data_IF_565165717441
#
_entry.id   IF_565165717441
#
_cell.length_a   1.000
_cell.length_b   1.000
_cell.length_c   1.000
_cell.angle_alpha   90.00
_cell.angle_beta   90.00
_cell.angle_gamma   90.00
#
_symmetry.space_group_name_H-M   'P 1'
#
loop_
_entity.id
_entity.type
_entity.pdbx_description
1 polymer ?
#
# COMPACT_ATOMS: atom_id res chain seq x y z
N UNK A 1 22.13 -14.21 -21.07
CA UNK A 1 21.38 -13.93 -20.03
C UNK A 1 20.67 -12.97 -20.52
N UNK A 2 21.34 -12.13 -21.48
CA UNK A 2 20.94 -11.00 -22.13
C UNK A 2 19.31 -10.19 -22.27
N UNK A 3 18.44 -11.84 -22.20
CA UNK A 3 16.99 -11.90 -22.40
C UNK A 3 16.40 -11.36 -21.09
N UNK A 4 16.60 -11.89 -19.94
CA UNK A 4 16.45 -11.35 -18.79
C UNK A 4 16.43 -10.29 -18.36
N UNK A 5 17.15 -9.29 -18.79
CA UNK A 5 17.65 -8.14 -18.18
C UNK A 5 16.89 -7.07 -19.72
N UNK A 6 16.76 -7.46 -20.70
CA UNK A 6 15.97 -6.86 -21.68
C UNK A 6 14.64 -7.04 -21.22
N UNK A 7 13.84 -8.39 -20.52
CA UNK A 7 12.60 -8.42 -20.26
C UNK A 7 12.15 -7.61 -18.97
N UNK A 8 12.78 -7.46 -17.69
CA UNK A 8 13.15 -6.43 -16.75
C UNK A 8 13.58 -5.33 -16.93
N UNK A 9 14.07 -4.65 -17.65
CA UNK A 9 13.08 -3.60 -18.37
C UNK A 9 12.30 -2.99 -19.01
N UNK A 10 11.60 -4.29 -19.88
CA UNK A 10 10.59 -3.92 -20.66
C UNK A 10 9.41 -3.37 -19.36
N UNK A 11 9.68 -4.93 -18.19
CA UNK A 11 8.53 -4.67 -17.25
C UNK A 11 8.92 -3.44 -16.27
N UNK A 12 9.96 -3.09 -15.86
CA UNK A 12 9.97 -2.15 -15.30
C UNK A 12 9.82 -0.09 -15.90
N UNK A 13 10.23 -0.58 -17.34
CA UNK A 13 9.40 0.50 -18.36
C UNK A 13 7.39 0.48 -18.41
N UNK A 14 7.07 -0.25 -18.57
CA UNK A 14 5.98 -0.64 -18.55
C UNK A 14 5.14 0.24 -17.16
N UNK A 15 5.91 -0.16 -16.18
CA UNK A 15 5.37 0.57 -14.78
C UNK A 15 5.74 1.48 -14.81
N UNK A 16 6.79 2.01 -15.24
CA UNK A 16 7.00 3.47 -15.20
C UNK A 16 6.02 4.30 -15.51
N UNK A 17 5.51 3.98 -17.16
CA UNK A 17 5.00 4.29 -18.00
C UNK A 17 3.37 4.72 -17.91
N UNK A 18 2.72 3.68 -16.19
CA UNK A 18 1.39 3.77 -16.08
C UNK A 18 0.80 4.35 -15.18
N UNK A 19 0.18 4.86 -16.01
CA UNK A 19 -1.05 6.27 -14.60
C UNK A 19 -1.15 5.52 -13.24
N UNK A 20 -1.41 3.93 -13.56
CA UNK A 20 -2.65 3.35 -12.31
C UNK A 20 -1.84 2.31 -12.30
N UNK A 21 -1.77 1.17 -10.55
CA UNK A 21 -1.71 0.12 -10.66
C UNK A 21 -1.78 -1.05 -11.26
N UNK A 22 -1.34 -2.04 -12.12
CA UNK A 22 -1.21 -2.82 -12.75
C UNK A 22 -1.24 -4.47 -12.76
N UNK A 23 -2.12 -4.80 -12.45
CA UNK A 23 -2.64 -6.64 -12.30
C UNK A 23 -1.95 -7.42 -12.86
N UNK A 24 -1.16 -7.92 -12.05
CA UNK A 24 -0.20 -9.50 -12.65
C UNK A 24 -0.68 -10.12 -14.04
N UNK A 25 -2.03 -10.01 -14.02
CA UNK A 25 -2.59 -10.63 -15.40
C UNK A 25 -2.30 -9.59 -16.43
N UNK A 26 -2.61 -8.61 -16.39
CA UNK A 26 -1.92 -7.29 -17.70
C UNK A 26 -1.24 -7.43 -17.94
N UNK A 27 -0.11 -7.57 -17.30
CA UNK A 27 1.54 -7.67 -17.17
C UNK A 27 1.52 -9.12 -18.17
N UNK A 28 1.28 -10.16 -17.49
CA UNK A 28 1.21 -11.57 -18.55
C UNK A 28 0.87 -11.57 -19.65
N UNK A 29 -0.41 -10.79 -20.05
CA UNK A 29 -0.88 -10.97 -21.17
C UNK A 29 -0.17 -9.71 -21.96
N UNK A 30 0.27 -8.66 -21.67
CA UNK A 30 1.44 -8.00 -22.46
C UNK A 30 2.63 -8.40 -22.73
N UNK A 31 3.27 -9.70 -21.93
CA UNK A 31 4.41 -10.01 -22.26
C UNK A 31 4.41 -11.56 -22.72
N UNK A 32 3.47 -11.94 -22.57
CA UNK A 32 3.09 -13.13 -23.33
C UNK A 32 3.29 -14.45 -22.65
N UNK A 33 3.22 -14.17 -20.90
CA UNK A 33 4.06 -15.34 -19.87
C UNK A 33 2.52 -15.64 -19.12
N UNK A 34 2.51 -16.67 -18.51
CA UNK A 34 1.81 -17.08 -17.38
C UNK A 34 1.67 -15.81 -16.00
N UNK A 35 0.41 -16.05 -15.58
CA UNK A 35 0.40 -14.81 -14.47
C UNK A 35 1.45 -15.33 -13.53
N UNK A 36 1.88 -16.15 -12.83
CA UNK A 36 2.38 -17.37 -11.79
C UNK A 36 4.13 -16.86 -12.60
N UNK A 37 4.71 -16.65 -13.63
CA UNK A 37 5.96 -16.34 -14.19
C UNK A 37 5.95 -14.32 -13.83
N UNK A 38 5.18 -13.90 -13.98
CA UNK A 38 4.96 -12.22 -13.53
C UNK A 38 5.26 -12.25 -12.24
N UNK A 39 4.59 -12.72 -11.33
CA UNK A 39 4.56 -12.94 -9.75
C UNK A 39 5.64 -13.27 -9.31
N UNK A 40 6.54 -14.35 -9.89
CA UNK A 40 7.45 -14.65 -9.63
C UNK A 40 9.14 -13.56 -10.19
N UNK A 41 8.94 -13.29 -11.48
CA UNK A 41 9.80 -12.60 -11.94
C UNK A 41 9.50 -10.99 -11.09
N UNK A 42 8.54 -10.52 -11.02
CA UNK A 42 8.49 -9.09 -10.11
C UNK A 42 9.14 -9.61 -8.45
N UNK A 43 9.02 -10.56 -7.99
CA UNK A 43 9.07 -10.68 -6.76
C UNK A 43 10.96 -10.69 -6.95
N UNK A 44 11.53 -11.11 -7.86
CA UNK A 44 12.78 -11.11 -7.98
C UNK A 44 13.63 -9.33 -8.53
N UNK A 45 12.96 -9.23 -9.35
CA UNK A 45 12.82 -7.42 -9.43
C UNK A 45 12.56 -6.66 -8.38
N UNK A 46 12.20 -7.10 -7.52
CA UNK A 46 11.54 -5.87 -5.93
C UNK A 46 13.14 -6.54 -5.22
N UNK A 47 13.66 -7.90 -5.56
CA UNK A 47 15.13 -8.13 -4.22
C UNK A 47 15.87 -6.85 -4.76
N UNK A 48 15.78 -6.41 -5.97
CA UNK A 48 16.76 -5.47 -6.37
C UNK A 48 16.37 -3.96 -6.67
N UNK A 49 15.05 -3.98 -7.25
CA UNK A 49 14.55 -2.57 -7.15
C UNK A 49 13.02 -2.31 -5.97
N UNK A 50 13.78 -2.25 -4.97
CA UNK A 50 12.52 -1.88 -4.12
C UNK A 50 11.42 -0.56 -4.20
N UNK A 51 11.82 -0.34 -5.34
CA UNK A 51 10.94 1.02 -5.67
C UNK A 51 9.52 -0.02 -6.48
N UNK A 52 9.09 -1.23 -6.35
CA UNK A 52 8.30 -1.85 -6.84
C UNK A 52 6.95 -1.96 -5.62
N UNK A 53 5.79 -1.67 -5.53
CA UNK A 53 5.09 -1.90 -4.58
C UNK A 53 4.16 -2.64 -5.23
N UNK A 54 3.54 -3.89 -4.23
CA UNK A 54 2.57 -4.88 -4.48
C UNK A 54 1.09 -4.37 -3.72
N UNK A 55 0.51 -3.83 -4.53
CA UNK A 55 -0.94 -3.17 -3.56
C UNK A 55 -2.16 -4.23 -3.83
N UNK A 56 -3.26 -3.84 -3.64
CA UNK A 56 -4.53 -4.45 -4.04
C UNK A 56 -4.82 -4.76 -5.38
N UNK A 57 -4.56 -3.46 -6.27
CA UNK A 57 -4.70 -3.29 -7.39
C UNK A 57 -3.71 -3.79 -8.34
N UNK A 58 -2.96 -4.15 -7.88
CA UNK A 58 -1.44 -4.36 -8.67
C UNK A 58 -0.27 -3.79 -8.30
N UNK A 59 0.80 -3.91 -9.59
CA UNK A 59 1.97 -3.15 -9.11
C UNK A 59 2.41 -2.01 -9.92
N UNK A 60 2.83 -1.14 -8.75
CA UNK A 60 2.99 0.20 -9.29
C UNK A 60 4.47 0.44 -8.93
N UNK A 61 5.26 1.10 -9.53
CA UNK A 61 6.67 1.49 -9.57
C UNK A 61 6.64 2.68 -8.75
N UNK A 62 7.36 2.92 -8.04
CA UNK A 62 7.22 4.56 -6.89
C UNK A 62 8.26 4.72 -6.73
N UNK A 63 8.50 5.96 -7.53
CA UNK A 63 9.45 6.95 -7.20
C UNK A 63 9.86 7.73 -6.28
N UNK A 64 10.73 7.79 -5.64
CA UNK A 64 10.80 8.51 -4.50
C UNK A 64 11.72 10.22 -5.17
N UNK A 65 12.09 10.03 -6.01
CA UNK A 65 12.74 11.27 -6.82
C UNK A 65 11.68 12.10 -7.30
N UNK A 66 10.10 11.26 -7.86
CA UNK A 66 9.42 12.56 -8.66
C UNK A 66 8.15 12.31 -7.82
N UNK A 67 8.54 12.35 -6.54
CA UNK A 67 7.63 12.48 -5.36
C UNK A 67 8.17 13.67 -4.62
N UNK A 68 8.17 15.07 -4.74
CA UNK A 68 8.25 15.98 -4.59
C UNK A 68 7.96 16.39 -3.17
N UNK A 69 9.11 16.37 -2.13
CA UNK A 69 8.58 17.16 -0.56
C UNK A 69 8.07 16.21 -0.08
N UNK A 70 7.13 15.08 -0.21
CA UNK A 70 6.14 14.42 0.52
C UNK A 70 6.73 14.39 1.96
N UNK A 71 6.04 14.72 2.84
CA UNK A 71 5.93 14.66 4.38
C UNK A 71 6.05 13.09 4.47
N UNK A 72 6.04 12.53 5.40
CA UNK A 72 5.72 11.10 6.03
C UNK A 72 5.71 11.17 7.57
N UNK A 73 4.79 10.51 7.91
CA UNK A 73 4.55 9.95 9.65
C UNK A 73 3.86 8.58 9.44
N UNK A 74 4.02 7.81 10.20
CA UNK A 74 3.33 6.80 11.01
C UNK A 74 2.76 7.18 12.01
N UNK A 75 1.52 6.59 11.91
CA UNK A 75 0.42 6.30 13.13
C UNK A 75 0.01 4.84 13.36
N UNK A 76 -0.05 4.76 15.04
CA UNK A 76 0.03 3.94 15.59
C UNK A 76 -1.59 3.55 16.13
N UNK A 77 -2.19 2.56 15.49
CA UNK A 77 -3.92 3.04 15.49
C UNK A 77 -4.71 1.95 16.40
N UNK A 78 -5.55 2.20 16.83
CA UNK A 78 -6.16 0.87 17.21
C UNK A 78 -8.02 1.44 16.59
N UNK A 79 -8.63 0.26 16.30
CA UNK A 79 -10.08 0.13 15.76
C UNK A 79 -10.78 -1.14 15.24
N UNK A 80 -12.08 -0.87 15.02
CA UNK A 80 -13.13 -2.28 15.30
C UNK A 80 -12.77 -2.42 13.89
N UNK A 81 -13.04 -3.89 12.93
CA UNK A 81 -13.52 -3.96 11.67
C UNK A 81 -14.66 -3.16 11.13
N UNK A 82 -15.54 -2.35 11.28
CA UNK A 82 -16.68 -1.67 11.41
C UNK A 82 -16.00 -0.27 11.29
N UNK A 83 -15.03 0.27 11.66
CA UNK A 83 -14.39 1.50 11.91
C UNK A 83 -13.06 1.93 10.78
N UNK A 84 -13.02 0.93 10.42
CA UNK A 84 -11.83 0.62 8.99
C UNK A 84 -12.07 1.72 7.93
N UNK A 85 -13.49 1.63 7.71
CA UNK A 85 -13.69 2.46 6.20
C UNK A 85 -13.53 3.97 7.13
N UNK A 86 -13.86 4.19 8.04
CA UNK A 86 -14.09 5.57 8.65
C UNK A 86 -12.24 6.25 9.35
N UNK A 87 -12.00 5.47 9.61
CA UNK A 87 -10.35 5.54 9.71
C UNK A 87 -9.15 6.29 8.73
N UNK A 88 -10.34 4.99 7.45
CA UNK A 88 -9.28 5.71 6.11
C UNK A 88 -9.82 6.73 5.43
N UNK A 89 -11.14 6.87 5.47
CA UNK A 89 -11.95 8.31 5.16
C UNK A 89 -11.01 9.26 5.43
N UNK A 90 -11.00 9.10 6.98
CA UNK A 90 -10.34 10.27 7.92
C UNK A 90 -9.16 10.91 7.08
N UNK A 91 -8.66 9.82 6.45
CA UNK A 91 -6.92 9.66 6.20
C UNK A 91 -7.14 10.55 4.83
N UNK A 92 -7.65 9.99 3.72
CA UNK A 92 -7.54 10.25 2.27
C UNK A 92 -8.35 11.59 2.64
N UNK A 93 -9.52 11.97 3.46
CA UNK A 93 -10.40 12.85 3.35
C UNK A 93 -9.40 14.56 3.26
N UNK A 94 -8.32 14.45 4.31
CA UNK A 94 -7.48 15.73 4.79
C UNK A 94 -6.03 15.75 4.26
N UNK A 95 -6.17 14.75 3.03
CA UNK A 95 -5.20 14.80 2.10
C UNK A 95 -3.98 13.71 2.36
N UNK A 96 -4.27 12.96 2.54
CA UNK A 96 -2.71 12.06 3.66
C UNK A 96 -2.89 10.68 2.22
N UNK A 97 -2.10 10.00 2.09
CA UNK A 97 -1.83 9.04 1.17
C UNK A 97 -1.59 7.94 2.02
N UNK A 98 -2.09 7.21 2.32
CA UNK A 98 -2.13 5.96 2.80
C UNK A 98 -0.64 4.75 2.79
N UNK A 99 0.10 4.63 2.80
CA UNK A 99 0.91 3.67 1.98
C UNK A 99 1.29 2.54 1.75
N UNK A 100 0.59 1.85 3.44
CA UNK A 100 0.48 0.50 3.74
C UNK A 100 0.19 0.32 4.97
N UNK A 101 -0.06 -0.95 5.67
CA UNK A 101 -0.23 -1.73 6.91
C UNK A 101 1.03 -2.13 7.57
N UNK A 102 1.09 -1.73 8.57
CA UNK A 102 2.13 -2.21 9.26
C UNK A 102 1.58 -3.23 10.53
N UNK A 103 1.91 -4.26 10.78
CA UNK A 103 1.61 -5.37 12.08
C UNK A 103 2.83 -5.90 12.56
N UNK A 104 3.44 -5.60 13.93
CA UNK A 104 4.42 -6.56 14.88
C UNK A 104 4.28 -7.47 15.52
N UNK A 105 4.42 -8.71 14.51
CA UNK A 105 4.16 -9.87 15.35
C UNK A 105 5.26 -10.79 16.02
N UNK A 106 4.89 -11.37 17.28
CA UNK A 106 6.20 -11.66 18.13
C UNK A 106 6.71 -12.82 17.63
N UNK A 107 6.19 -13.65 16.52
CA UNK A 107 7.21 -14.66 16.09
C UNK A 107 7.78 -14.10 14.95
N UNK A 108 7.07 -13.47 13.90
CA UNK A 108 7.29 -13.19 12.34
C UNK A 108 8.22 -11.88 12.36
N UNK A 109 7.81 -11.29 13.71
CA UNK A 109 8.62 -9.55 13.33
C UNK A 109 7.71 -8.75 12.96
N UNK A 110 8.07 -7.80 12.05
CA UNK A 110 7.39 -6.60 11.38
C UNK A 110 6.64 -7.31 10.24
N UNK A 111 5.43 -7.34 10.10
CA UNK A 111 4.78 -7.89 8.57
C UNK A 111 4.39 -6.37 8.30
N UNK A 112 4.27 -6.38 6.94
CA UNK A 112 3.47 -5.16 6.10
C UNK A 112 2.96 -5.63 4.36
N UNK A 113 2.09 -4.81 4.73
CA UNK A 113 1.32 -5.03 2.97
C UNK A 113 1.17 -3.52 2.99
N UNK A 114 1.91 -3.18 1.57
CA UNK A 114 1.42 -1.92 0.85
C UNK A 114 -0.05 -1.93 0.03
N UNK A 115 -0.55 -0.43 0.28
CA UNK A 115 -1.81 0.24 0.48
C UNK A 115 -2.33 0.68 -1.04
N UNK A 116 -1.48 1.87 -0.52
CA UNK A 116 -1.38 3.19 -1.93
C UNK A 116 -2.73 3.47 -2.28
N UNK A 117 -3.38 3.96 -0.66
CA UNK A 117 -5.02 4.71 -1.31
C UNK A 117 -4.95 6.53 -0.87
N UNK A 118 -5.37 6.89 -2.08
CA UNK A 118 -5.46 8.31 -2.39
C UNK A 118 -6.67 9.30 -1.88
N UNK A 119 -7.29 8.33 -1.73
CA UNK A 119 -8.90 9.56 -2.18
C UNK A 119 -9.89 8.17 -1.57
N UNK A 120 -11.31 7.97 -1.36
CA UNK A 120 -12.50 7.28 -0.93
C UNK A 120 -13.03 6.28 -1.93
N UNK A 121 -12.53 6.15 -2.95
CA UNK A 121 -12.75 5.36 -4.06
C UNK A 121 -11.93 4.35 -3.90
N UNK A 122 -10.39 4.51 -3.67
CA UNK A 122 -8.87 3.80 -3.11
C UNK A 122 -10.08 2.75 -2.03
N UNK A 123 -10.04 3.26 -1.28
CA UNK A 123 -10.51 2.76 0.28
C UNK A 123 -11.55 2.02 -0.30
N UNK A 124 -12.90 2.53 -0.93
CA UNK A 124 -13.90 1.93 -0.69
C UNK A 124 -13.78 0.26 -1.82
N UNK A 125 -12.58 0.51 -2.47
CA UNK A 125 -12.58 -0.77 -3.45
C UNK A 125 -11.35 -1.78 -2.77
N UNK A 126 -10.93 -1.39 -2.00
CA UNK A 126 -10.11 -1.86 -0.73
C UNK A 126 -10.88 -2.79 0.13
N UNK A 127 -11.91 -2.13 0.44
CA UNK A 127 -12.82 -2.47 2.00
C UNK A 127 -13.47 -3.82 0.82
N UNK A 128 -13.95 -3.42 -0.48
CA UNK A 128 -14.94 -4.50 -0.70
C UNK A 128 -14.02 -5.85 -1.65
N UNK A 129 -12.79 -5.69 -1.63
CA UNK A 129 -11.68 -6.57 -2.05
C UNK A 129 -11.71 -7.34 -0.53
N UNK A 130 -11.23 -6.81 0.69
CA UNK A 130 -11.55 -7.73 1.78
C UNK A 130 -12.39 -8.63 2.69
N UNK A 131 -14.05 -8.14 1.92
CA UNK A 131 -14.92 -8.45 1.71
C UNK A 131 -15.23 -10.01 1.38
N UNK A 132 -14.76 -9.67 0.05
CA UNK A 132 -14.91 -11.01 -0.68
C UNK A 132 -13.91 -12.43 -0.74
N UNK A 133 -13.38 -11.77 0.03
CA UNK A 133 -11.83 -12.61 0.55
C UNK A 133 -12.17 -13.76 1.57
N UNK A 134 -11.98 -14.44 1.75
CA UNK A 134 -11.77 -15.33 3.13
C UNK A 134 -10.37 -15.18 4.06
N UNK A 135 -9.52 -13.97 3.48
CA UNK A 135 -8.58 -14.02 4.70
C UNK A 135 -8.92 -12.45 4.92
N UNK A 136 -8.33 -12.97 6.50
CA UNK A 136 -8.30 -11.91 7.63
C UNK A 136 -7.33 -10.75 7.29
N UNK A 137 -7.78 -9.60 7.80
CA UNK A 137 -6.72 -8.16 7.86
C UNK A 137 -5.95 -8.75 8.68
N UNK A 138 -4.13 -8.30 8.18
CA UNK A 138 -3.17 -7.98 8.89
C UNK A 138 -2.93 -7.59 10.22
N UNK A 139 -4.20 -6.58 10.86
CA UNK A 139 -4.45 -6.20 12.12
C UNK A 139 -4.81 -6.96 13.06
N UNK A 140 -5.61 -8.14 12.71
CA UNK A 140 -6.18 -9.39 13.63
C UNK A 140 -4.94 -9.88 14.21
N UNK A 141 -4.15 -10.27 13.64
CA UNK A 141 -2.80 -10.80 14.33
C UNK A 141 -2.22 -10.17 15.75
N UNK A 142 -2.90 -9.05 15.74
CA UNK A 142 -2.15 -7.93 17.24
C UNK A 142 -3.28 -7.28 17.51
N UNK A 143 -4.66 -7.83 17.42
CA UNK A 143 -5.68 -7.12 18.35
C UNK A 143 -6.05 -6.23 17.95
N UNK A 144 -5.93 -5.91 16.80
CA UNK A 144 -6.84 -4.66 16.04
C UNK A 144 -5.75 -3.23 16.07
N UNK A 145 -4.54 -3.91 16.98
CA UNK A 145 -3.38 -2.72 16.81
C UNK A 145 -2.49 -3.07 15.81
N UNK A 146 -2.62 -1.74 14.84
CA UNK A 146 -1.45 -2.11 13.75
C UNK A 146 -0.99 -0.38 13.37
N UNK A 147 -0.15 -0.29 12.33
CA UNK A 147 0.93 1.21 12.04
C UNK A 147 -0.05 1.64 10.32
N UNK A 148 0.10 2.92 10.06
CA UNK A 148 0.54 3.44 8.90
C UNK A 148 1.15 3.72 8.84
N UNK A 149 1.65 4.24 7.42
CA UNK A 149 2.53 5.30 7.22
C UNK A 149 1.57 6.15 5.97
N UNK A 150 1.95 7.23 6.23
CA UNK A 150 0.76 8.46 5.50
C UNK A 150 1.61 9.46 5.10
N UNK A 151 1.47 9.43 3.86
CA UNK A 151 2.79 10.48 3.28
C UNK A 151 1.38 12.01 3.01
N UNK A 152 1.90 12.94 2.36
CA UNK A 152 1.11 14.31 2.54
C UNK A 152 2.01 15.21 1.78
N UNK A 153 1.45 16.09 0.99
CA UNK A 153 1.29 17.97 1.16
C UNK A 153 2.57 18.22 1.56
N UNK A 154 1.80 17.96 3.16
CA UNK A 154 2.56 19.47 4.21
C UNK A 154 2.63 18.52 5.44
N UNK A 155 3.41 19.00 6.43
CA UNK A 155 3.46 18.68 7.87
C UNK A 155 1.78 18.87 8.41
N UNK A 156 1.54 20.07 7.80
CA UNK A 156 -0.08 20.35 8.29
C UNK A 156 -1.16 19.23 8.31
N UNK A 157 -0.90 18.92 7.05
CA UNK A 157 -2.06 17.85 6.85
C UNK A 157 -1.80 16.76 7.82
N UNK A 158 -0.52 16.08 7.89
CA UNK A 158 -0.31 15.13 8.47
C UNK A 158 -1.11 15.44 10.34
N UNK A 159 -0.51 17.23 10.70
CA UNK A 159 -0.96 17.44 11.86
C UNK A 159 -2.61 17.08 12.25
N UNK A 160 -3.82 17.67 11.21
CA UNK A 160 -4.68 17.61 11.10
C UNK A 160 -5.14 16.16 10.94
N UNK A 161 -4.69 15.10 10.27
CA UNK A 161 -4.77 13.68 10.41
C UNK A 161 -4.60 13.15 11.80
N UNK A 162 -3.55 13.18 12.79
CA UNK A 162 -3.62 13.31 13.94
C UNK A 162 -4.46 14.01 14.92
N UNK A 163 -4.72 15.42 14.45
CA UNK A 163 -5.93 15.25 15.79
C UNK A 163 -7.10 14.72 15.34
N UNK A 164 -7.62 14.54 14.17
CA UNK A 164 -8.67 13.50 14.02
C UNK A 164 -8.69 12.86 14.07
N UNK A 165 -7.65 11.65 14.13
CA UNK A 165 -7.70 10.64 14.89
C UNK A 165 -7.52 10.24 16.26
N UNK A 166 -7.12 11.26 16.39
CA UNK A 166 -6.94 11.50 18.23
C UNK A 166 -8.43 11.89 18.82
N UNK A 167 -9.21 12.95 17.72
CA UNK A 167 -10.70 12.90 17.96
C UNK A 167 -11.12 11.80 17.91
N UNK A 168 -11.36 10.87 17.32
CA UNK A 168 -11.92 9.40 17.05
C UNK A 168 -11.94 8.62 17.98
N UNK A 169 -10.78 8.55 18.48
CA UNK A 169 -9.88 7.73 19.68
C UNK A 169 -9.79 6.25 18.96
N UNK A 170 -8.83 6.71 17.66
CA UNK A 170 -8.25 5.71 17.14
C UNK A 170 -6.78 5.71 17.13
N UNK A 171 -5.90 6.70 17.41
CA UNK A 171 -4.43 6.80 18.19
C UNK A 171 -4.46 5.93 19.16
N UNK A 172 -3.46 5.33 19.34
CA UNK A 172 -3.09 4.32 20.39
C UNK A 172 -2.28 4.99 21.08
N UNK A 173 -2.95 5.19 22.66
CA UNK A 173 -2.12 5.65 23.43
C UNK A 173 -0.71 5.23 24.02
N UNK A 174 0.51 5.96 23.76
CA UNK A 174 1.96 5.52 24.56
C UNK A 174 1.81 5.02 25.74
#
# INVERSE_FOLDING_TARGET
RGLGDVYKRQILNFLQNADEPVAARKLASQFGVSRQVIVQDIALLRATNRNILSTNKGYVLYDPEHGQNLCRRIFAVNHTDAQMQEELYLMVDCGGYVCDVIVEHEIYGQLSADLILKNRWDVDEFIRKMGETADLPLKVLTGNSHLHTVEADSEKILDEIETRLAEKGFLKNK
#
